data_IF_062136035548
#
_entry.id   IF_062136035548
#
_cell.length_a   1.000
_cell.length_b   1.000
_cell.length_c   1.000
_cell.angle_alpha   90.00
_cell.angle_beta   90.00
_cell.angle_gamma   90.00
#
_symmetry.space_group_name_H-M   'P 1'
#
loop_
_entity.id
_entity.type
_entity.pdbx_description
1 polymer ?
#
# COMPACT_ATOMS: atom_id res chain seq x y z
N UNK A 1 -10.36 -24.01 -11.98
CA UNK A 1 -10.66 -22.60 -11.36
C UNK A 1 -9.38 -22.05 -11.07
N UNK A 2 -8.37 -22.67 -10.50
CA UNK A 2 -7.30 -21.71 -9.86
C UNK A 2 -6.41 -20.58 -10.67
N UNK A 3 -6.33 -20.80 -11.49
CA UNK A 3 -6.13 -19.47 -12.84
C UNK A 3 -7.05 -18.27 -12.30
N UNK A 4 -8.43 -18.14 -12.31
CA UNK A 4 -9.22 -17.19 -12.22
C UNK A 4 -9.19 -16.65 -10.69
N UNK A 5 -9.20 -17.48 -9.63
CA UNK A 5 -8.81 -17.00 -8.36
C UNK A 5 -7.43 -15.95 -8.15
N UNK A 6 -6.37 -16.32 -8.85
CA UNK A 6 -5.23 -15.64 -8.81
C UNK A 6 -5.70 -14.26 -9.55
N UNK A 7 -6.01 -14.24 -10.47
CA UNK A 7 -6.18 -13.12 -11.26
C UNK A 7 -7.04 -11.60 -10.40
N UNK A 8 -8.14 -12.27 -10.16
CA UNK A 8 -8.60 -11.86 -8.64
C UNK A 8 -8.43 -11.05 -7.77
N UNK A 9 -7.47 -11.96 -7.30
CA UNK A 9 -6.77 -11.28 -6.19
C UNK A 9 -5.58 -10.25 -6.78
N UNK A 10 -5.29 -10.58 -8.12
CA UNK A 10 -4.05 -9.55 -8.47
C UNK A 10 -4.63 -8.71 -8.30
N UNK A 11 -6.16 -8.10 -8.90
CA UNK A 11 -7.08 -7.12 -9.60
C UNK A 11 -7.15 -6.37 -8.18
N UNK A 12 -7.49 -7.25 -7.01
CA UNK A 12 -7.78 -6.27 -5.84
C UNK A 12 -6.30 -6.07 -4.87
N UNK A 13 -5.27 -6.33 -5.66
CA UNK A 13 -4.11 -6.08 -4.67
C UNK A 13 -3.64 -4.46 -5.88
N UNK A 14 -4.09 -4.50 -7.18
CA UNK A 14 -3.87 -3.19 -8.36
C UNK A 14 -5.02 -1.92 -7.76
N UNK A 15 -6.03 -2.35 -7.07
CA UNK A 15 -6.94 -1.57 -7.12
C UNK A 15 -6.51 -1.16 -5.45
N UNK A 16 -6.14 -1.89 -4.33
CA UNK A 16 -5.59 -1.75 -3.06
C UNK A 16 -4.56 -0.35 -3.45
N UNK A 17 -3.65 -0.44 -4.45
CA UNK A 17 -2.34 0.28 -3.96
C UNK A 17 -2.86 1.19 -5.02
N UNK A 18 -4.03 1.45 -6.12
CA UNK A 18 -3.99 2.60 -6.93
C UNK A 18 -5.06 3.54 -5.71
N UNK A 19 -5.70 2.86 -4.95
CA UNK A 19 -6.13 3.39 -4.04
C UNK A 19 -5.48 4.26 -3.25
N UNK A 20 -4.49 3.18 -2.43
CA UNK A 20 -3.66 3.86 -1.80
C UNK A 20 -3.31 5.34 -2.24
N UNK A 21 -2.57 4.60 -3.65
CA UNK A 21 -1.69 6.19 -3.86
C UNK A 21 -2.50 7.44 -4.14
N UNK A 22 -3.91 7.44 -4.75
CA UNK A 22 -4.69 8.17 -5.24
C UNK A 22 -5.17 8.77 -3.81
N UNK A 23 -5.64 8.17 -2.44
CA UNK A 23 -6.31 9.01 -1.19
C UNK A 23 -4.97 9.41 -0.48
N UNK A 24 -3.67 9.04 -0.28
CA UNK A 24 -2.70 9.85 -0.27
C UNK A 24 -2.59 11.58 -0.83
N UNK A 25 -2.36 11.51 -2.26
CA UNK A 25 -2.39 13.13 -2.42
C UNK A 25 -3.75 13.74 -2.39
N UNK A 26 -4.65 13.32 -2.22
CA UNK A 26 -5.91 13.91 -2.12
C UNK A 26 -6.13 14.15 -0.82
N UNK A 27 -5.65 13.16 0.27
CA UNK A 27 -5.52 13.65 1.54
C UNK A 27 -4.67 14.57 1.87
N UNK A 28 -3.36 14.55 1.09
CA UNK A 28 -2.17 15.67 1.66
C UNK A 28 -2.49 16.90 0.76
N UNK A 29 -3.21 16.72 -0.52
CA UNK A 29 -3.91 18.04 -1.08
C UNK A 29 -5.17 19.07 0.55
N UNK A 30 -5.94 18.27 0.89
CA UNK A 30 -6.68 18.50 1.90
C UNK A 30 -5.58 19.18 2.54
N UNK A 31 -4.93 18.84 3.63
CA UNK A 31 -4.00 19.01 4.27
C UNK A 31 -3.06 20.38 4.06
N UNK A 32 -2.79 20.00 3.27
CA UNK A 32 -2.23 21.64 2.75
C UNK A 32 -2.98 22.75 2.52
N UNK A 33 -4.18 22.90 2.31
CA UNK A 33 -5.15 23.33 1.99
C UNK A 33 -6.05 23.99 2.97
N UNK A 34 -6.29 23.14 3.87
CA UNK A 34 -7.73 23.00 5.25
C UNK A 34 -7.34 23.38 6.27
N UNK A 35 -5.96 22.46 6.60
CA UNK A 35 -5.65 22.35 8.14
C UNK A 35 -4.89 23.56 8.94
N UNK A 36 -5.52 23.85 10.07
CA UNK A 36 -4.70 25.67 10.31
C UNK A 36 -3.73 24.89 11.02
N UNK A 37 -3.40 23.87 11.41
CA UNK A 37 -2.54 23.68 12.48
C UNK A 37 -0.89 23.29 11.05
N UNK A 38 -1.69 22.72 10.02
CA UNK A 38 -0.59 22.75 9.20
C UNK A 38 -0.08 24.00 8.09
N UNK A 39 -0.80 24.96 7.73
CA UNK A 39 -0.90 26.58 7.75
C UNK A 39 0.23 26.88 8.67
N UNK A 40 0.41 26.75 10.01
CA UNK A 40 0.65 27.53 11.01
C UNK A 40 2.81 27.11 10.66
N UNK A 41 2.28 25.92 10.39
CA UNK A 41 3.79 25.29 10.32
C UNK A 41 4.21 25.79 9.57
N UNK A 42 3.87 26.22 7.98
CA UNK A 42 4.28 26.43 6.86
C UNK A 42 4.52 28.23 6.96
N UNK A 43 3.60 28.58 7.53
CA UNK A 43 4.31 30.48 8.20
C UNK A 43 5.61 30.17 8.69
N UNK A 44 5.52 29.37 9.94
CA UNK A 44 6.81 29.60 10.94
C UNK A 44 7.87 28.87 9.60
N UNK A 45 7.88 28.04 9.27
CA UNK A 45 9.08 27.41 7.92
C UNK A 45 9.36 28.76 7.54
N UNK A 46 8.46 29.35 6.80
CA UNK A 46 8.47 30.78 5.70
C UNK A 46 9.21 31.60 6.88
N UNK A 47 9.19 32.29 8.01
CA UNK A 47 9.53 33.24 8.50
C UNK A 47 10.65 33.00 9.08
N UNK A 48 11.32 31.43 9.02
CA UNK A 48 12.45 31.01 9.78
C UNK A 48 13.72 30.77 7.92
N UNK A 49 12.94 30.92 7.09
CA UNK A 49 13.93 30.22 5.79
C UNK A 49 13.69 28.72 5.84
N UNK A 50 13.08 27.65 6.00
CA UNK A 50 13.44 26.64 6.15
C UNK A 50 12.19 26.12 5.32
N UNK A 51 11.41 26.67 4.45
CA UNK A 51 10.84 26.27 3.61
C UNK A 51 10.80 24.58 2.97
N UNK A 52 11.61 24.85 2.30
CA UNK A 52 12.39 23.88 1.23
C UNK A 52 12.59 22.65 2.06
N UNK A 53 13.30 22.61 3.30
CA UNK A 53 13.55 21.68 4.35
C UNK A 53 12.07 21.07 4.18
N UNK A 54 10.89 21.81 5.33
CA UNK A 54 9.70 21.60 5.33
C UNK A 54 8.86 20.24 4.18
N UNK A 55 9.12 21.16 2.90
CA UNK A 55 8.76 20.20 2.16
C UNK A 55 9.22 19.12 1.58
N UNK A 56 10.68 19.07 1.35
CA UNK A 56 11.46 17.99 1.55
C UNK A 56 11.40 16.93 2.56
N UNK A 57 10.98 16.77 3.81
CA UNK A 57 10.75 16.18 4.81
C UNK A 57 9.78 15.31 4.74
N UNK A 58 8.42 16.73 4.30
CA UNK A 58 6.86 15.77 3.93
C UNK A 58 7.20 14.87 2.75
N UNK A 59 7.52 15.37 1.47
CA UNK A 59 7.74 14.52 0.75
C UNK A 59 8.26 12.51 1.18
N UNK A 60 9.43 13.34 1.92
CA UNK A 60 10.58 12.08 2.35
C UNK A 60 10.17 11.17 2.68
N UNK A 61 8.88 11.66 3.78
CA UNK A 61 7.84 11.02 5.12
C UNK A 61 7.21 10.30 4.38
N UNK A 62 5.97 10.27 3.49
CA UNK A 62 4.95 10.46 2.46
C UNK A 62 5.75 9.53 1.70
N UNK A 63 6.66 9.78 0.97
CA UNK A 63 7.69 8.08 0.32
C UNK A 63 7.79 7.03 0.95
N UNK A 64 8.42 7.10 2.04
CA UNK A 64 9.06 6.46 3.12
C UNK A 64 7.63 5.68 3.63
N UNK A 65 6.15 6.28 4.11
CA UNK A 65 5.13 5.45 4.16
C UNK A 65 4.55 4.44 3.35
N UNK A 66 4.46 5.67 2.16
CA UNK A 66 3.99 4.97 0.98
C UNK A 66 4.63 3.39 0.60
N UNK A 67 5.70 3.12 1.05
CA UNK A 67 6.86 2.36 0.71
C UNK A 67 6.89 0.96 1.26
N UNK A 68 6.14 0.98 3.06
CA UNK A 68 6.38 0.64 3.55
C UNK A 68 4.35 -0.09 3.81
N UNK A 69 3.67 0.84 2.94
CA UNK A 69 2.08 0.15 3.13
C UNK A 69 2.01 -0.71 2.21
N UNK A 70 3.35 -0.27 1.02
CA UNK A 70 2.83 -1.31 -0.39
C UNK A 70 3.57 -2.38 -0.18
N UNK A 71 5.13 -2.34 0.96
CA UNK A 71 5.57 -3.37 1.22
C UNK A 71 4.61 -4.53 1.67
N UNK A 72 3.67 -3.82 2.59
CA UNK A 72 3.14 -4.84 3.55
C UNK A 72 1.83 -5.47 2.50
N UNK A 73 1.55 -4.47 1.55
CA UNK A 73 0.20 -5.17 0.66
C UNK A 73 0.31 -5.94 0.17
N UNK A 74 1.83 -6.21 -0.45
CA UNK A 74 2.71 -7.48 -1.15
C UNK A 74 3.00 -8.56 -0.42
N UNK A 75 3.37 -7.90 0.74
CA UNK A 75 3.80 -9.18 2.11
C UNK A 75 2.28 -9.64 2.14
N UNK A 76 0.97 -9.27 2.47
CA UNK A 76 0.19 -10.15 2.86
C UNK A 76 -0.28 -11.23 1.26
N UNK A 77 -0.52 -10.51 0.37
CA UNK A 77 -0.08 -11.22 -1.06
C UNK A 77 0.79 -12.43 -1.04
N UNK A 78 1.93 -12.06 -1.08
CA UNK A 78 2.27 -13.64 -1.23
C UNK A 78 2.27 -14.47 -0.03
N UNK A 79 2.20 -13.80 0.96
CA UNK A 79 1.95 -15.14 1.97
C UNK A 79 0.20 -15.48 2.46
N UNK A 80 -0.32 -14.96 1.80
CA UNK A 80 -1.92 -15.70 1.50
C UNK A 80 -1.43 -16.63 -0.14
N UNK A 81 -0.45 -16.26 -0.90
CA UNK A 81 -0.61 -17.00 -2.13
C UNK A 81 0.60 -18.11 -1.82
N UNK A 82 0.87 -18.35 -0.17
CA UNK A 82 2.49 -19.31 -0.46
C UNK A 82 1.73 -19.72 0.70
N UNK A 83 0.95 -19.82 1.52
CA UNK A 83 0.28 -20.94 2.93
C UNK A 83 -0.76 -21.56 1.76
N UNK A 84 -1.73 -20.67 1.06
CA UNK A 84 -2.89 -21.67 0.73
C UNK A 84 -2.17 -22.71 -0.91
N UNK A 85 -1.57 -21.94 -1.60
CA UNK A 85 -0.96 -23.02 -2.73
C UNK A 85 -0.04 -23.96 -1.87
N UNK A 86 0.50 -23.78 -0.75
CA UNK A 86 1.54 -25.30 -0.21
C UNK A 86 0.13 -26.08 0.20
N UNK A 87 -1.37 -25.64 1.08
CA UNK A 87 -2.47 -26.53 1.58
C UNK A 87 -3.41 -27.33 0.44
N UNK A 88 -3.49 -26.14 -1.02
CA UNK A 88 -3.92 -26.83 -2.13
C UNK A 88 -3.25 -27.74 -2.62
N UNK A 89 -2.14 -27.61 -2.40
CA UNK A 89 -1.19 -28.85 -3.61
C UNK A 89 -1.11 -30.23 -2.73
N UNK A 90 -1.16 -30.21 -1.39
CA UNK A 90 -1.33 -30.97 -0.35
C UNK A 90 -2.45 -31.75 -0.50
N UNK A 91 -3.58 -31.02 -0.71
CA UNK A 91 -4.90 -31.87 -1.15
C UNK A 91 -5.39 -32.34 -2.52
N UNK A 92 -4.30 -31.80 -3.18
CA UNK A 92 -4.54 -32.44 -4.76
C UNK A 92 -3.90 -33.41 -4.55
N UNK A 93 -2.69 -33.61 -3.72
CA UNK A 93 -2.05 -35.06 -4.03
C UNK A 93 -2.78 -36.41 -2.99
N UNK A 94 -2.94 -35.88 -2.48
CA UNK A 94 -3.95 -36.74 -1.39
C UNK A 94 -5.37 -37.31 -2.30
N UNK A 95 -5.92 -36.12 -3.18
CA UNK A 95 -7.30 -36.97 -3.66
C UNK A 95 -6.71 -37.56 -4.96
N UNK A 96 -5.88 -37.43 -5.78
CA UNK A 96 -5.21 -38.01 -6.60
C UNK A 96 -4.84 -39.44 -6.41
N UNK A 97 -4.60 -40.21 -4.86
CA UNK A 97 -3.92 -41.05 -4.40
C UNK A 97 -5.12 -42.02 -4.06
N UNK A 98 -6.37 -41.21 -3.79
CA UNK A 98 -7.55 -41.94 -3.79
C UNK A 98 -8.51 -42.05 -4.93
N UNK A 99 -8.40 -41.60 -6.00
CA UNK A 99 -8.62 -42.13 -7.38
C UNK A 99 -8.15 -43.09 -8.20
N UNK A 100 -6.71 -43.63 -7.65
CA UNK A 100 -5.87 -44.12 -8.28
C UNK A 100 -5.96 -45.96 -7.39
#
# INVERSE_FOLDING_TARGET
NILRTRRTVKQYVAFNLIYLFISTFVTLGILFKQDDQFKNVINEATANGELFKLYATTIIATLFLLAIAIGLILAFYYLIYGLLLKRLNKNYRELKKLES
#
